data_IF_546807400327
#
_entry.id   IF_546807400327
#
_cell.length_a   1.000
_cell.length_b   1.000
_cell.length_c   1.000
_cell.angle_alpha   90.00
_cell.angle_beta   90.00
_cell.angle_gamma   90.00
#
_symmetry.space_group_name_H-M   'P 1'
#
loop_
_entity.id
_entity.type
_entity.pdbx_description
1 polymer ?
#
# COMPACT_ATOMS: atom_id res chain seq x y z
N UNK A 1 -5.37 23.45 -47.30
CA UNK A 1 -5.63 23.17 -45.89
C UNK A 1 -5.87 21.41 -45.86
N UNK A 2 -4.52 20.86 -45.03
CA UNK A 2 -4.84 19.45 -45.45
C UNK A 2 -5.55 18.46 -44.10
N UNK A 3 -6.60 18.26 -44.35
CA UNK A 3 -7.68 17.53 -43.09
C UNK A 3 -6.42 16.19 -42.79
N UNK A 4 -6.02 16.13 -41.37
CA UNK A 4 -4.96 15.16 -40.64
C UNK A 4 -5.22 13.67 -41.57
N UNK A 5 -5.00 12.60 -41.57
CA UNK A 5 -4.52 11.46 -42.09
C UNK A 5 -5.35 10.81 -41.13
N UNK A 6 -6.30 9.84 -41.46
CA UNK A 6 -6.99 8.46 -40.04
C UNK A 6 -5.71 8.47 -39.22
N UNK A 7 -5.88 8.03 -38.00
CA UNK A 7 -4.54 7.30 -37.02
C UNK A 7 -5.15 5.61 -37.34
N UNK A 8 -4.49 4.86 -37.87
CA UNK A 8 -4.58 3.56 -37.88
C UNK A 8 -4.82 2.99 -36.86
N UNK A 9 -5.89 2.95 -36.42
CA UNK A 9 -6.12 2.14 -35.11
C UNK A 9 -5.93 0.21 -35.23
N UNK A 10 -4.85 0.26 -34.94
CA UNK A 10 -4.77 -1.46 -34.91
C UNK A 10 -6.04 -2.22 -34.44
N UNK A 11 -6.07 -3.72 -35.49
CA UNK A 11 -7.12 -4.36 -35.27
C UNK A 11 -7.07 -5.68 -34.03
N UNK A 12 -6.02 -5.39 -33.44
CA UNK A 12 -6.16 -5.62 -31.59
C UNK A 12 -5.77 -5.02 -30.67
N UNK A 13 -6.27 -4.17 -30.69
CA UNK A 13 -6.90 -3.17 -29.50
C UNK A 13 -8.44 -3.22 -28.98
N UNK A 14 -8.07 -4.67 -27.62
CA UNK A 14 -9.83 -4.16 -27.64
C UNK A 14 -9.81 -3.01 -27.19
N UNK A 15 -11.41 -2.43 -27.52
CA UNK A 15 -11.84 -1.19 -27.05
C UNK A 15 -12.01 -1.61 -25.98
N UNK A 16 -11.52 -0.86 -24.32
CA UNK A 16 -12.76 -0.71 -23.32
C UNK A 16 -13.70 -0.17 -23.06
N UNK A 17 -14.72 -0.46 -23.55
CA UNK A 17 -16.03 0.03 -23.48
C UNK A 17 -15.98 1.53 -22.97
N UNK A 18 -16.63 2.66 -22.58
CA UNK A 18 -16.33 3.65 -22.14
C UNK A 18 -17.65 3.63 -21.59
N UNK A 19 -18.44 2.48 -21.05
CA UNK A 19 -19.38 2.41 -20.28
C UNK A 19 -19.27 1.13 -19.24
N UNK A 20 -17.75 0.95 -18.72
CA UNK A 20 -17.56 0.33 -17.59
C UNK A 20 -17.42 1.39 -17.01
N UNK A 21 -18.27 1.09 -15.81
CA UNK A 21 -17.99 2.27 -14.35
C UNK A 21 -17.53 1.33 -13.32
N UNK A 22 -16.77 1.62 -12.69
CA UNK A 22 -15.89 1.06 -11.13
C UNK A 22 -16.81 1.31 -9.78
N UNK A 23 -16.31 0.75 -8.84
CA UNK A 23 -16.89 -0.61 -8.81
C UNK A 23 -17.18 -2.12 -9.84
N UNK A 24 -16.15 -2.99 -10.35
CA UNK A 24 -17.24 -3.98 -10.83
C UNK A 24 -17.17 -5.29 -10.47
N UNK A 25 -18.73 -5.42 -10.16
CA UNK A 25 -18.99 -6.72 -9.37
C UNK A 25 -18.29 -8.13 -10.24
N UNK A 26 -17.55 -8.76 -9.07
CA UNK A 26 -17.48 -10.06 -9.77
C UNK A 26 -18.39 -11.39 -9.09
N UNK A 27 -18.08 -12.61 -9.79
CA UNK A 27 -18.68 -13.68 -8.95
C UNK A 27 -17.48 -14.23 -8.26
N UNK A 28 -17.67 -14.82 -6.75
CA UNK A 28 -17.30 -15.27 -5.94
C UNK A 28 -16.53 -16.80 -6.07
N UNK A 29 -15.43 -16.93 -6.18
CA UNK A 29 -14.60 -18.27 -6.39
C UNK A 29 -15.43 -19.98 -5.76
N UNK A 30 -15.39 -20.69 -6.00
CA UNK A 30 -15.48 -21.82 -5.35
C UNK A 30 -15.02 -21.82 -3.76
N UNK A 31 -15.27 -22.18 -2.71
CA UNK A 31 -14.95 -21.98 -1.39
C UNK A 31 -14.17 -20.44 -0.70
N UNK A 32 -14.36 -19.06 -1.48
CA UNK A 32 -14.82 -18.29 -1.23
C UNK A 32 -15.16 -17.83 0.45
N UNK A 33 -14.44 -17.29 1.17
CA UNK A 33 -15.37 -16.77 2.37
C UNK A 33 -14.85 -15.56 3.10
N UNK A 34 -15.84 -14.73 2.75
CA UNK A 34 -15.40 -13.13 3.08
C UNK A 34 -14.51 -13.00 4.68
N UNK A 35 -15.04 -13.39 5.38
CA UNK A 35 -14.03 -13.64 6.60
C UNK A 35 -12.83 -13.81 6.69
N UNK A 36 -11.85 -14.52 5.79
CA UNK A 36 -11.09 -15.41 5.49
C UNK A 36 -9.84 -14.54 4.73
N UNK A 37 -9.05 -14.02 4.88
CA UNK A 37 -8.36 -12.92 3.44
C UNK A 37 -7.31 -14.23 2.80
N UNK A 38 -7.19 -15.33 3.04
CA UNK A 38 -6.52 -16.27 2.31
C UNK A 38 -7.39 -16.93 1.35
N UNK A 39 -8.74 -16.92 1.30
CA UNK A 39 -9.54 -17.33 0.08
C UNK A 39 -10.24 -16.13 -0.97
N UNK A 40 -9.58 -15.10 -0.48
CA UNK A 40 -9.89 -13.98 -1.51
C UNK A 40 -9.64 -14.52 -2.74
N UNK A 41 -10.07 -14.04 -4.09
CA UNK A 41 -9.85 -14.29 -5.08
C UNK A 41 -8.32 -13.16 -5.82
N UNK A 42 -7.69 -13.27 -6.53
CA UNK A 42 -6.50 -12.61 -6.64
C UNK A 42 -6.61 -11.75 -7.75
N UNK A 43 -7.07 -10.64 -7.49
CA UNK A 43 -7.34 -9.39 -8.79
C UNK A 43 -7.02 -7.68 -8.76
N UNK A 44 -6.20 -6.89 -9.33
CA UNK A 44 -5.04 -6.16 -9.07
C UNK A 44 -5.79 -4.83 -9.00
N UNK A 45 -5.19 -4.08 -8.25
CA UNK A 45 -6.35 -3.14 -7.53
C UNK A 45 -6.94 -4.17 -6.21
N UNK A 46 -8.32 -3.25 -5.56
CA UNK A 46 -9.01 -3.88 -4.27
C UNK A 46 -10.10 -4.83 -4.70
N UNK A 47 -10.31 -5.79 -3.84
CA UNK A 47 -11.49 -6.04 -3.07
C UNK A 47 -12.44 -5.73 -2.09
N UNK A 48 -13.67 -5.84 -2.83
CA UNK A 48 -14.50 -5.52 -1.03
C UNK A 48 -15.59 -6.54 -1.47
N UNK A 49 -16.26 -6.90 -0.41
CA UNK A 49 -17.08 -7.29 -0.03
C UNK A 49 -18.26 -6.80 0.69
N UNK A 50 -19.56 -6.17 -0.33
CA UNK A 50 -19.82 -5.46 0.45
C UNK A 50 -21.29 -5.98 -0.10
N UNK A 51 -22.35 -6.38 0.96
CA UNK A 51 -23.96 -6.80 1.00
C UNK A 51 -24.21 -8.05 -0.27
N UNK A 52 -23.11 -8.70 0.09
CA UNK A 52 -23.03 -9.95 -0.22
C UNK A 52 -22.61 -10.10 -1.93
N UNK A 53 -21.50 -9.12 -2.00
CA UNK A 53 -21.03 -9.05 -3.70
C UNK A 53 -19.78 -8.92 -3.52
N UNK A 54 -18.68 -9.52 -4.12
CA UNK A 54 -17.57 -8.88 -4.35
C UNK A 54 -17.49 -7.84 -5.09
N UNK A 55 -16.94 -6.78 -5.12
CA UNK A 55 -16.55 -5.62 -5.83
C UNK A 55 -14.57 -5.91 -6.24
N UNK A 56 -14.87 -4.81 -7.56
CA UNK A 56 -13.28 -5.07 -7.60
C UNK A 56 -12.91 -3.39 -8.16
N UNK A 57 -11.80 -3.05 -7.49
CA UNK A 57 -11.10 -1.45 -8.30
C UNK A 57 -9.88 -1.86 -8.82
N UNK A 58 -9.43 -0.95 -9.86
CA UNK A 58 -8.35 -1.18 -10.64
C UNK A 58 -7.30 -0.50 -9.00
N UNK A 59 -6.26 -0.45 -9.38
CA UNK A 59 -5.08 0.47 -8.62
C UNK A 59 -5.25 1.93 -8.61
N UNK A 60 -4.94 2.43 -7.51
CA UNK A 60 -4.63 3.95 -7.60
C UNK A 60 -3.78 4.65 -8.52
N UNK A 61 -3.95 5.94 -9.21
CA UNK A 61 -2.75 6.30 -9.99
C UNK A 61 -2.33 7.92 -8.76
N UNK A 62 -1.02 7.81 -9.33
CA UNK A 62 0.14 8.67 -9.09
C UNK A 62 -0.66 9.70 -8.30
N UNK A 63 -1.35 10.65 -8.45
CA UNK A 63 -1.88 11.61 -7.48
C UNK A 63 -2.76 11.42 -6.76
N UNK A 64 -3.49 10.16 -6.58
CA UNK A 64 -4.14 9.78 -5.68
C UNK A 64 -3.37 8.92 -4.93
N UNK A 65 -2.31 8.39 -5.13
CA UNK A 65 -0.99 8.15 -3.83
C UNK A 65 -0.44 8.89 -2.90
N UNK A 66 0.12 9.79 -4.25
CA UNK A 66 1.02 11.45 -3.62
C UNK A 66 -0.45 12.13 -2.45
N UNK A 67 -1.50 11.97 -2.39
CA UNK A 67 -2.47 12.44 -2.07
C UNK A 67 -2.86 11.52 -0.65
N UNK A 68 -2.71 10.34 -0.71
CA UNK A 68 -3.10 9.20 0.63
C UNK A 68 -1.65 9.58 1.50
N UNK A 69 -0.11 9.52 0.80
CA UNK A 69 0.71 9.77 1.28
C UNK A 69 0.98 10.80 2.43
N UNK A 70 0.11 12.02 1.20
CA UNK A 70 0.50 13.46 2.64
C UNK A 70 -0.63 13.32 3.83
N UNK A 71 -1.70 12.56 3.36
CA UNK A 71 -2.70 12.26 4.40
C UNK A 71 -2.24 11.61 5.47
N UNK A 72 -1.48 10.28 5.13
CA UNK A 72 -0.88 9.75 6.48
C UNK A 72 -0.06 9.82 7.15
N UNK A 73 1.63 10.81 6.24
CA UNK A 73 1.87 11.83 7.14
C UNK A 73 1.29 12.44 8.28
N UNK A 74 0.13 13.58 7.48
CA UNK A 74 -0.46 14.11 8.49
C UNK A 74 -1.10 13.43 10.05
N UNK A 75 -1.81 12.41 9.91
CA UNK A 75 -2.24 11.96 10.74
C UNK A 75 -1.24 10.99 10.96
N UNK A 76 -0.12 10.29 10.71
CA UNK A 76 1.12 9.66 11.52
C UNK A 76 1.61 10.67 12.70
N UNK A 77 1.78 11.97 12.44
CA UNK A 77 2.39 13.13 12.92
C UNK A 77 1.58 12.88 14.07
N UNK A 78 -0.12 13.27 13.78
CA UNK A 78 -1.07 13.40 14.73
C UNK A 78 -1.08 12.57 16.11
N UNK A 79 -1.35 10.98 15.51
CA UNK A 79 -0.90 9.78 16.45
C UNK A 79 0.15 10.20 17.01
N UNK A 80 1.05 10.53 16.82
CA UNK A 80 2.64 10.23 17.52
C UNK A 80 2.38 11.26 18.82
N UNK A 81 1.44 12.40 18.52
CA UNK A 81 0.94 12.81 19.86
C UNK A 81 -0.07 12.35 20.69
N UNK A 82 -0.98 11.85 20.33
CA UNK A 82 -2.20 10.86 20.62
C UNK A 82 -1.77 9.39 20.51
N UNK A 83 -1.00 8.97 21.63
CA UNK A 83 -0.87 7.64 21.61
C UNK A 83 -2.54 6.76 21.98
N UNK A 84 -3.36 7.22 22.45
CA UNK A 84 -4.29 6.44 22.42
C UNK A 84 -5.12 6.09 20.84
N UNK A 85 -4.50 6.73 20.14
CA UNK A 85 -4.88 6.30 18.66
C UNK A 85 -3.31 5.17 17.80
N UNK A 86 -4.36 4.75 16.75
CA UNK A 86 -3.18 4.62 16.02
C UNK A 86 -3.75 4.42 14.37
N UNK A 87 -2.84 4.72 13.19
CA UNK A 87 -2.97 5.10 11.90
C UNK A 87 -3.09 3.80 11.17
N UNK A 88 -4.15 2.80 10.17
CA UNK A 88 -4.21 2.35 8.70
C UNK A 88 -3.89 3.11 7.98
N UNK A 89 -3.18 2.35 7.08
CA UNK A 89 -2.71 3.04 5.77
C UNK A 89 -3.00 1.97 4.38
N UNK A 90 -2.22 1.58 3.31
CA UNK A 90 -2.21 0.95 2.17
C UNK A 90 -3.40 0.15 2.49
N UNK A 91 -4.54 0.64 2.18
CA UNK A 91 -6.03 -0.24 2.17
C UNK A 91 -6.10 -0.90 3.40
N UNK A 92 -6.35 0.26 4.29
CA UNK A 92 -6.65 -0.23 5.58
C UNK A 92 -7.40 -0.84 5.76
N UNK A 93 -7.33 -2.67 5.55
CA UNK A 93 -8.74 -3.46 5.64
C UNK A 93 -9.30 -3.75 6.80
N UNK A 94 -10.76 -3.94 6.92
CA UNK A 94 -11.25 -3.78 7.69
C UNK A 94 -12.63 -5.17 7.73
N UNK A 95 -12.82 -6.03 8.62
CA UNK A 95 -14.31 -6.47 8.06
C UNK A 95 -15.49 -6.42 9.41
N UNK A 96 -16.23 -5.13 8.92
CA UNK A 96 -17.66 -4.39 9.62
C UNK A 96 -18.71 -5.48 9.71
N UNK A 97 -19.20 -6.29 10.28
CA UNK A 97 -20.26 -7.05 10.14
C UNK A 97 -19.77 -8.16 9.44
N UNK A 98 -20.45 -8.55 8.31
CA UNK A 98 -20.30 -9.36 6.98
C UNK A 98 -19.85 -8.84 6.17
N UNK A 99 -19.26 -7.59 5.91
CA UNK A 99 -18.89 -7.01 4.83
C UNK A 99 -17.41 -6.47 5.35
N UNK A 100 -16.43 -6.50 4.12
CA UNK A 100 -15.19 -6.39 4.49
C UNK A 100 -14.77 -5.34 3.55
N UNK A 101 -14.12 -3.94 3.72
CA UNK A 101 -13.36 -2.65 3.11
C UNK A 101 -12.04 -2.38 3.57
N UNK A 102 -11.64 -1.60 2.31
CA UNK A 102 -10.32 -1.02 2.97
C UNK A 102 -10.90 0.45 2.66
N UNK A 103 -9.92 1.00 3.62
CA UNK A 103 -10.12 2.70 3.43
C UNK A 103 -8.27 2.90 3.23
N UNK A 104 -8.53 4.44 2.69
CA UNK A 104 -6.82 4.76 1.84
C UNK A 104 -6.18 5.19 3.21
N UNK A 105 -6.97 5.63 4.13
CA UNK A 105 -6.28 5.77 5.30
C UNK A 105 -7.46 5.32 6.76
N UNK A 106 -6.86 4.88 7.81
CA UNK A 106 -8.05 5.06 9.07
C UNK A 106 -7.04 5.36 10.35
N UNK A 107 -8.00 6.01 11.32
CA UNK A 107 -7.59 5.86 12.92
C UNK A 107 -8.09 5.47 13.75
N UNK A 108 -7.45 4.41 14.52
CA UNK A 108 -8.35 3.62 15.36
C UNK A 108 -8.13 4.19 16.86
N UNK A 109 -8.78 4.00 17.75
CA UNK A 109 -8.43 4.00 19.14
C UNK A 109 -7.43 2.45 19.66
N UNK A 110 -6.58 3.21 20.00
CA UNK A 110 -5.75 1.65 20.38
C UNK A 110 -6.61 0.70 21.73
N UNK A 111 -7.25 1.59 22.38
CA UNK A 111 -8.25 0.38 23.23
C UNK A 111 -8.71 -1.03 22.39
N UNK A 112 -9.33 -0.17 21.12
CA UNK A 112 -10.55 -0.92 20.59
C UNK A 112 -10.06 -2.19 19.68
N UNK A 113 -8.61 -2.02 19.64
CA UNK A 113 -7.79 -2.90 17.97
C UNK A 113 -7.10 -4.00 18.38
N UNK A 114 -6.71 -4.22 19.63
CA UNK A 114 -6.44 -5.42 20.34
C UNK A 114 -4.88 -5.61 19.72
N UNK A 115 -4.39 -7.08 19.76
CA UNK A 115 -3.02 -7.37 19.53
C UNK A 115 -3.31 -7.39 17.62
N UNK A 116 -1.59 -7.82 17.35
CA UNK A 116 -1.46 -7.51 15.73
C UNK A 116 -1.36 -9.25 15.52
N UNK A 117 -2.43 -9.37 14.65
CA UNK A 117 -2.60 -10.62 14.50
C UNK A 117 -2.22 -11.44 12.77
N UNK A 118 -2.11 -10.11 12.21
CA UNK A 118 -1.92 -10.35 10.89
C UNK A 118 -2.94 -10.21 9.48
N UNK A 119 -4.40 -10.39 9.89
CA UNK A 119 -5.66 -10.05 9.73
C UNK A 119 -6.18 -8.47 9.37
N UNK A 120 -7.94 -8.64 8.93
CA UNK A 120 -8.39 -7.31 8.72
C UNK A 120 -8.83 -6.92 9.77
N UNK A 121 -8.98 -5.28 10.15
CA UNK A 121 -9.53 -4.89 11.27
C UNK A 121 -10.74 -5.06 11.73
N UNK A 122 -11.13 -5.40 12.79
CA UNK A 122 -12.69 -6.06 13.13
C UNK A 122 -13.60 -5.26 13.75
N UNK A 123 -12.67 -3.89 13.99
CA UNK A 123 -13.71 -2.42 14.71
C UNK A 123 -13.47 -1.56 14.35
N UNK A 124 -14.66 -0.80 13.88
CA UNK A 124 -14.70 0.74 13.05
C UNK A 124 -13.88 1.35 13.86
N UNK A 125 -12.71 2.30 12.58
CA UNK A 125 -12.04 2.97 12.82
C UNK A 125 -12.90 4.22 13.86
N UNK A 126 -12.52 5.41 14.08
CA UNK A 126 -12.80 6.85 14.85
C UNK A 126 -12.92 7.48 13.70
N UNK A 127 -11.80 7.56 12.40
CA UNK A 127 -11.83 8.38 11.06
C UNK A 127 -11.79 7.42 10.10
N UNK A 128 -12.26 7.14 8.79
CA UNK A 128 -11.96 6.72 7.68
C UNK A 128 -11.31 7.77 6.69
N UNK A 129 -10.65 7.66 5.91
CA UNK A 129 -9.96 8.32 5.00
C UNK A 129 -10.22 8.19 3.16
N UNK A 130 -10.95 8.57 2.68
CA UNK A 130 -11.17 7.89 0.80
C UNK A 130 -10.53 9.06 0.45
N UNK A 131 -9.77 9.00 -0.73
CA UNK A 131 -9.14 10.04 -1.67
C UNK A 131 -9.44 9.46 -3.16
N UNK A 132 -10.04 10.81 -3.83
CA UNK A 132 -10.77 10.61 -5.12
C UNK A 132 -9.68 10.34 -6.22
N UNK A 133 -10.21 9.07 -6.64
CA UNK A 133 -8.79 8.72 -8.04
C UNK A 133 -9.23 9.03 -9.45
N UNK A 134 -8.72 8.45 -10.31
CA UNK A 134 -9.57 8.27 -11.39
C UNK A 134 -10.47 7.65 -12.42
N UNK A 135 -10.51 6.45 -11.09
CA UNK A 135 -11.49 5.66 -11.15
C UNK A 135 -12.77 5.57 -9.86
N UNK A 136 -12.35 6.30 -9.37
CA UNK A 136 -13.50 6.74 -8.56
C UNK A 136 -13.66 7.57 -7.79
N UNK A 137 -14.66 8.48 -8.52
CA UNK A 137 -14.98 10.23 -7.90
C UNK A 137 -16.08 10.17 -6.19
N UNK A 138 -16.27 11.58 -6.31
CA UNK A 138 -17.10 11.76 -4.90
C UNK A 138 -18.65 10.56 -4.63
N UNK A 139 -19.35 10.43 -6.27
CA UNK A 139 -20.43 9.98 -5.85
C UNK A 139 -20.35 8.38 -5.28
N UNK A 140 -19.18 7.81 -5.57
CA UNK A 140 -18.90 6.33 -5.35
C UNK A 140 -18.59 6.32 -4.13
N UNK A 141 -17.62 7.68 -3.57
CA UNK A 141 -16.74 7.29 -2.23
C UNK A 141 -17.94 8.18 -1.14
N UNK A 142 -18.96 9.07 -1.81
CA UNK A 142 -19.93 9.51 -0.77
C UNK A 142 -21.04 7.82 -0.59
N UNK A 143 -20.58 6.77 -1.09
CA UNK A 143 -21.61 5.64 -0.98
C UNK A 143 -20.90 5.09 0.03
N UNK A 144 -19.61 4.92 -0.17
CA UNK A 144 -18.66 4.22 0.30
C UNK A 144 -18.14 5.09 1.72
N UNK A 145 -18.54 6.36 2.00
CA UNK A 145 -18.57 7.23 3.47
C UNK A 145 -20.07 6.49 4.17
N UNK A 146 -21.14 6.12 3.62
CA UNK A 146 -22.59 5.97 3.91
C UNK A 146 -22.42 4.61 4.33
N UNK A 147 -21.42 3.67 4.11
CA UNK A 147 -21.35 2.24 4.93
C UNK A 147 -20.96 2.51 5.87
N UNK A 148 -19.08 2.98 5.70
CA UNK A 148 -18.76 3.41 7.43
C UNK A 148 -19.55 3.87 8.21
N UNK A 149 -20.09 4.62 8.15
CA UNK A 149 -20.95 5.38 8.75
C UNK A 149 -22.39 4.81 9.35
N UNK A 150 -22.87 3.87 8.63
CA UNK A 150 -23.46 3.09 9.12
C UNK A 150 -23.10 1.74 10.20
N UNK A 151 -21.63 1.22 10.02
CA UNK A 151 -20.91 0.53 10.52
C UNK A 151 -20.13 1.07 11.51
N UNK A 152 -20.64 1.85 12.08
CA UNK A 152 -20.25 2.93 13.16
C UNK A 152 -19.14 3.74 13.32
N UNK A 153 -18.20 4.10 12.18
CA UNK A 153 -17.54 4.79 11.39
C UNK A 153 -18.10 6.55 12.36
N UNK A 154 -17.64 7.10 13.05
CA UNK A 154 -18.28 8.32 13.15
C UNK A 154 -17.31 9.62 12.11
N UNK A 155 -16.26 9.87 11.74
CA UNK A 155 -16.05 10.63 10.75
C UNK A 155 -15.27 10.06 9.47
N UNK A 156 -15.77 10.36 8.36
CA UNK A 156 -15.34 10.23 7.09
C UNK A 156 -14.71 11.34 6.17
N UNK A 157 -13.26 11.47 6.00
CA UNK A 157 -12.60 12.19 4.95
C UNK A 157 -12.73 11.80 3.61
N UNK A 158 -13.70 12.36 2.84
CA UNK A 158 -13.27 12.26 1.39
C UNK A 158 -12.28 13.07 0.84
N UNK A 159 -11.15 13.10 0.48
CA UNK A 159 -10.46 14.07 -0.06
C UNK A 159 -10.32 14.06 -1.46
N UNK A 160 -10.42 15.25 -2.02
CA UNK A 160 -10.76 15.36 -3.42
C UNK A 160 -9.47 16.25 -4.10
N UNK A 161 -8.30 15.46 -4.66
CA UNK A 161 -7.47 16.12 -4.84
C UNK A 161 -7.37 16.87 -6.11
N UNK A 162 -8.88 16.78 -7.32
CA UNK A 162 -8.77 17.33 -8.30
C UNK A 162 -9.14 18.85 -7.85
N UNK A 163 -9.99 18.98 -6.69
CA UNK A 163 -10.41 20.27 -6.23
C UNK A 163 -9.23 21.59 -5.45
N UNK A 164 -9.21 20.57 -4.51
CA UNK A 164 -8.49 20.52 -4.04
C UNK A 164 -9.01 20.96 -2.29
N UNK A 165 -10.56 20.07 -2.34
CA UNK A 165 -10.92 20.23 -1.47
C UNK A 165 -11.12 18.76 -0.13
N UNK A 166 -11.43 18.84 1.04
CA UNK A 166 -12.11 18.10 1.91
C UNK A 166 -13.16 17.87 2.18
N UNK A 167 -14.15 16.58 1.75
CA UNK A 167 -15.75 16.70 2.49
C UNK A 167 -15.76 16.04 4.07
N UNK A 168 -16.35 16.82 4.74
CA UNK A 168 -16.34 15.74 6.35
C UNK A 168 -17.81 15.17 6.30
N UNK A 169 -17.55 14.32 6.60
CA UNK A 169 -18.68 13.24 6.53
C UNK A 169 -19.08 12.19 7.95
N UNK A 170 -19.92 12.89 8.86
CA UNK A 170 -20.22 12.95 10.45
C UNK A 170 -21.64 11.94 10.32
N UNK A 171 -21.11 10.95 10.90
CA UNK A 171 -22.70 10.44 11.70
C UNK A 171 -22.74 11.04 12.64
N UNK A 172 -24.65 11.19 12.40
CA UNK A 172 -25.52 11.66 13.42
C UNK A 172 -25.47 10.38 14.59
N UNK A 173 -25.67 10.44 15.84
CA UNK A 173 -25.35 8.93 16.93
C UNK A 173 -27.03 8.00 16.71
N UNK A 174 -26.36 6.92 16.21
CA UNK A 174 -27.43 5.85 17.17
C UNK A 174 -26.87 4.57 17.52
N UNK A 175 -27.22 3.89 18.20
CA UNK A 175 -26.46 2.85 19.55
C UNK A 175 -25.90 1.75 18.40
N UNK A 176 -24.56 0.65 18.87
CA UNK A 176 -24.24 0.08 18.59
C UNK A 176 -24.42 -1.06 19.11
N UNK A 177 -24.94 -2.40 19.12
CA UNK A 177 -24.68 -3.23 19.77
C UNK A 177 -23.48 -4.30 18.96
N UNK A 178 -22.98 -5.29 19.61
CA UNK A 178 -21.91 -6.16 19.31
C UNK A 178 -21.94 -7.67 19.61
N UNK A 179 -21.13 -8.54 18.67
CA UNK A 179 -21.20 -10.04 18.93
C UNK A 179 -19.95 -10.54 18.69
N UNK A 180 -19.93 -11.71 19.36
CA UNK A 180 -18.15 -12.20 19.42
C UNK A 180 -18.68 -13.37 18.75
N UNK A 181 -17.40 -13.82 18.15
CA UNK A 181 -16.40 -15.58 18.23
C UNK A 181 -15.62 -15.66 17.28
N UNK A 182 -14.32 -16.07 17.30
CA UNK A 182 -12.89 -16.16 16.67
C UNK A 182 -12.80 -17.61 16.30
N UNK A 183 -11.94 -18.57 15.75
CA UNK A 183 -11.60 -20.02 15.45
C UNK A 183 -10.71 -20.12 14.45
N UNK A 184 -9.08 -20.96 15.03
CA UNK A 184 -7.81 -21.22 13.98
C UNK A 184 -7.95 -22.22 13.07
N UNK A 185 -7.57 -21.90 11.79
CA UNK A 185 -6.55 -23.30 11.22
C UNK A 185 -6.02 -22.40 10.09
N UNK A 186 -4.95 -24.19 9.21
CA UNK A 186 -3.52 -23.71 9.33
C UNK A 186 -2.60 -23.39 8.03
N UNK A 187 -1.07 -23.43 7.99
CA UNK A 187 -1.29 -22.67 6.32
C UNK A 187 -0.06 -22.82 5.44
N UNK A 188 -0.75 -23.73 4.87
CA UNK A 188 0.23 -24.16 3.45
C UNK A 188 -0.26 -23.45 1.87
N UNK A 189 0.42 -22.49 2.04
CA UNK A 189 0.74 -21.76 0.63
C UNK A 189 2.37 -20.74 0.49
N UNK A 190 3.24 -21.41 -0.01
CA UNK A 190 4.64 -20.28 -0.32
C UNK A 190 4.49 -18.87 -0.86
N UNK A 191 4.90 -17.85 -0.18
CA UNK A 191 5.35 -16.70 -1.40
C UNK A 191 6.57 -16.27 -2.11
N UNK A 192 6.72 -15.50 -3.00
CA UNK A 192 5.59 -15.83 -3.69
C UNK A 192 5.38 -16.99 -5.01
N UNK A 193 3.80 -16.59 -4.98
CA UNK A 193 3.83 -17.44 -5.88
C UNK A 193 4.11 -16.98 -7.52
N UNK A 194 4.38 -18.10 -8.45
CA UNK A 194 4.41 -17.84 -9.87
C UNK A 194 3.59 -18.18 -10.64
N UNK A 195 3.06 -17.30 -11.50
CA UNK A 195 2.06 -16.93 -12.35
C UNK A 195 1.90 -17.17 -14.17
N UNK A 196 1.25 -17.41 -14.94
CA UNK A 196 1.74 -17.24 -16.40
C UNK A 196 0.88 -16.06 -16.64
N UNK A 197 2.00 -15.63 -17.28
CA UNK A 197 1.55 -13.91 -18.47
C UNK A 197 0.41 -14.51 -18.71
N UNK A 198 -0.31 -12.94 -19.21
CA UNK A 198 -1.67 -13.21 -20.08
C UNK A 198 -0.80 -12.67 -21.08
N UNK A 199 -1.52 -13.45 -22.58
CA UNK A 199 -1.28 -12.70 -23.96
C UNK A 199 -1.37 -11.48 -23.99
N UNK A 200 -0.26 -10.72 -24.44
CA UNK A 200 0.00 -9.88 -25.03
C UNK A 200 0.91 -8.83 -23.44
N UNK A 201 0.80 -9.58 -22.36
CA UNK A 201 1.61 -9.04 -21.33
C UNK A 201 3.47 -8.24 -21.67
N UNK A 202 3.83 -7.07 -21.13
CA UNK A 202 4.78 -6.35 -21.64
C UNK A 202 5.33 -5.76 -20.16
N UNK A 203 6.56 -6.65 -19.35
CA UNK A 203 6.84 -6.13 -17.88
C UNK A 203 7.05 -4.58 -18.24
N UNK A 204 7.65 -3.78 -19.42
CA UNK A 204 7.78 -2.79 -18.93
C UNK A 204 6.78 -1.53 -19.26
N UNK A 205 5.17 -2.26 -19.50
CA UNK A 205 4.08 -1.27 -19.35
C UNK A 205 2.89 -1.81 -18.43
N UNK A 206 2.91 -1.01 -17.36
CA UNK A 206 2.05 -0.86 -16.16
C UNK A 206 0.57 -1.13 -16.71
N UNK A 207 0.15 -0.86 -17.60
CA UNK A 207 -1.06 -0.94 -18.19
C UNK A 207 -1.57 -1.90 -18.74
N UNK A 208 -0.31 -3.00 -19.27
CA UNK A 208 -0.18 -4.88 -19.45
C UNK A 208 -0.35 -5.42 -18.44
N UNK A 209 -0.12 -5.03 -16.87
CA UNK A 209 -0.27 -6.06 -16.33
C UNK A 209 -1.42 -6.61 -15.91
N UNK A 210 -1.61 -7.85 -15.47
CA UNK A 210 -2.80 -8.30 -14.89
C UNK A 210 -3.18 -7.94 -14.35
N UNK A 211 -4.65 -7.53 -14.00
CA UNK A 211 -5.37 -7.79 -12.94
C UNK A 211 -5.17 -8.94 -11.40
N UNK A 212 -4.11 -8.71 -10.52
CA UNK A 212 -4.19 -9.47 -8.72
C UNK A 212 -4.03 -8.87 -7.57
N UNK A 213 -4.34 -8.89 -6.60
CA UNK A 213 -4.75 -8.11 -5.44
C UNK A 213 -3.62 -8.48 -4.30
N UNK A 214 -2.62 -7.75 -4.62
CA UNK A 214 -1.55 -6.96 -3.71
C UNK A 214 -0.59 -7.24 -4.79
N UNK A 215 0.66 -7.50 -4.10
CA UNK A 215 1.57 -6.82 -5.39
C UNK A 215 2.34 -7.63 -6.36
N UNK A 216 2.10 -7.57 -7.61
CA UNK A 216 2.82 -8.38 -8.68
C UNK A 216 4.65 -7.76 -8.91
N UNK A 217 5.22 -8.60 -9.13
CA UNK A 217 6.93 -8.48 -9.59
C UNK A 217 7.11 -9.24 -10.88
N UNK A 218 7.59 -8.90 -11.71
CA UNK A 218 8.16 -9.53 -12.81
C UNK A 218 9.94 -10.21 -12.77
N UNK A 219 10.19 -10.82 -12.73
CA UNK A 219 11.74 -11.34 -12.21
C UNK A 219 12.24 -12.51 -13.26
N UNK A 220 13.34 -12.18 -14.03
CA UNK A 220 13.73 -12.99 -14.64
C UNK A 220 12.96 -13.70 -15.81
N UNK A 221 12.09 -13.30 -15.83
CA UNK A 221 11.26 -13.70 -17.14
C UNK A 221 9.92 -14.90 -16.25
N UNK A 222 9.59 -14.42 -15.06
CA UNK A 222 8.62 -14.97 -14.38
C UNK A 222 7.65 -13.78 -13.12
N UNK A 223 6.31 -13.76 -13.91
CA UNK A 223 5.64 -13.34 -13.32
C UNK A 223 5.02 -13.52 -11.63
N UNK A 224 5.44 -13.03 -10.25
CA UNK A 224 5.49 -13.05 -9.43
C UNK A 224 4.06 -12.66 -8.23
N UNK A 225 3.33 -13.43 -7.47
CA UNK A 225 2.45 -12.65 -7.21
C UNK A 225 2.72 -12.64 -5.15
N UNK A 226 2.32 -11.37 -4.30
CA UNK A 226 2.50 -11.54 -2.99
C UNK A 226 0.80 -11.00 -2.70
N UNK A 227 0.74 -11.48 -1.48
CA UNK A 227 -0.65 -11.10 -1.07
C UNK A 227 -0.89 -9.90 -0.31
N UNK A 228 -1.69 -8.66 0.08
CA UNK A 228 -1.69 -7.62 0.99
C UNK A 228 -0.65 -7.53 2.48
N UNK A 229 -0.36 -6.63 2.70
CA UNK A 229 0.35 -6.09 4.03
C UNK A 229 -0.31 -6.91 4.91
N UNK A 230 -0.34 -7.42 5.90
CA UNK A 230 -0.70 -7.96 7.30
C UNK A 230 -0.42 -6.55 7.98
N UNK A 231 -1.40 -6.33 9.35
CA UNK A 231 -1.30 -5.50 10.31
C UNK A 231 -0.05 -5.26 10.79
N UNK A 232 1.02 -5.70 11.26
CA UNK A 232 2.00 -4.99 11.44
C UNK A 232 2.96 -4.86 10.63
N UNK A 233 2.97 -5.50 9.29
CA UNK A 233 3.81 -5.13 8.28
C UNK A 233 3.12 -2.96 7.81
N UNK A 234 1.93 -3.29 7.47
CA UNK A 234 1.25 -1.61 7.04
C UNK A 234 2.06 -0.90 8.17
N UNK A 235 1.82 -1.04 9.80
CA UNK A 235 2.27 0.24 11.08
C UNK A 235 3.69 0.08 10.49
N UNK A 236 4.69 -0.81 10.53
CA UNK A 236 5.74 -0.57 10.44
C UNK A 236 6.25 0.42 9.29
N UNK A 237 5.46 -0.50 7.68
CA UNK A 237 5.69 0.84 6.77
C UNK A 237 4.85 2.45 7.23
N UNK A 238 4.13 2.36 7.73
CA UNK A 238 3.59 3.76 8.10
C UNK A 238 4.99 5.05 8.94
N UNK A 239 5.50 3.81 9.92
CA UNK A 239 6.62 4.73 10.67
C UNK A 239 7.95 4.45 9.53
N UNK A 240 8.32 3.82 8.30
CA UNK A 240 9.15 4.47 7.92
C UNK A 240 9.18 5.74 6.93
N UNK A 241 7.85 5.62 6.14
CA UNK A 241 7.42 6.51 5.60
C UNK A 241 6.99 8.03 6.12
N UNK A 242 6.55 7.83 7.36
CA UNK A 242 6.98 9.14 7.87
C UNK A 242 8.49 9.56 8.09
N UNK A 243 8.98 8.94 8.64
CA UNK A 243 10.21 9.28 9.06
C UNK A 243 11.12 9.67 7.51
N UNK A 244 11.20 9.32 6.38
CA UNK A 244 11.64 9.07 5.24
C UNK A 244 10.71 10.93 4.73
N UNK A 245 9.38 10.84 4.87
CA UNK A 245 8.70 11.96 4.08
C UNK A 245 8.96 13.53 4.96
N UNK A 246 8.94 13.21 6.63
CA UNK A 246 9.51 14.10 7.27
C UNK A 246 11.40 14.63 6.48
N UNK A 247 12.21 13.56 6.43
CA UNK A 247 13.74 14.01 5.67
C UNK A 247 13.27 14.44 4.63
N UNK A 248 12.52 13.83 3.49
CA UNK A 248 12.42 15.09 2.09
C UNK A 248 11.82 16.15 2.19
N UNK A 249 10.51 16.37 3.27
CA UNK A 249 10.61 17.71 3.58
C UNK A 249 11.48 18.91 3.79
N UNK A 250 12.54 18.31 4.46
CA UNK A 250 13.34 19.03 4.83
C UNK A 250 15.02 19.33 3.55
N UNK A 251 14.59 18.22 2.56
CA UNK A 251 15.50 18.39 1.40
C UNK A 251 14.39 18.14 -0.29
N UNK A 252 14.37 19.19 -0.36
CA UNK A 252 13.05 19.20 -1.63
C UNK A 252 13.69 18.44 -2.78
N UNK A 253 15.36 18.67 -3.12
CA UNK A 253 15.94 18.01 -3.97
C UNK A 253 15.44 16.48 -4.22
N UNK A 254 14.73 15.86 -3.47
CA UNK A 254 14.28 14.53 -3.19
C UNK A 254 13.08 14.16 -3.51
N UNK A 255 12.85 13.15 -3.76
CA UNK A 255 11.16 12.62 -3.97
C UNK A 255 11.35 11.43 -3.00
N UNK A 256 10.24 10.91 -2.53
CA UNK A 256 9.93 9.56 -1.88
C UNK A 256 8.84 8.87 -2.10
N UNK A 257 8.99 7.79 -2.68
CA UNK A 257 7.89 6.79 -3.44
C UNK A 257 7.32 6.06 -1.88
N UNK A 258 6.41 5.80 -2.35
CA UNK A 258 5.68 4.99 -1.27
C UNK A 258 4.26 3.70 -1.75
N UNK A 259 3.24 3.24 -1.65
CA UNK A 259 2.76 2.50 -1.22
C UNK A 259 3.01 1.28 -2.66
N UNK A 260 3.56 0.34 -2.35
CA UNK A 260 4.44 -0.14 -3.53
C UNK A 260 4.89 0.58 -4.54
N UNK A 261 6.30 1.17 -4.14
CA UNK A 261 6.50 2.27 -5.31
C UNK A 261 7.31 1.19 -6.46
N UNK A 262 6.68 1.40 -7.60
CA UNK A 262 6.90 0.65 -8.71
C UNK A 262 8.09 1.06 -9.28
N UNK A 263 9.52 0.52 -10.17
CA UNK A 263 10.03 0.53 -11.09
C UNK A 263 10.32 -0.75 -11.99
N UNK A 264 10.57 -0.30 -12.97
CA UNK A 264 10.91 -1.18 -13.82
C UNK A 264 12.84 -1.05 -14.26
N UNK A 265 13.75 -1.84 -14.20
CA UNK A 265 14.82 -1.55 -13.78
C UNK A 265 15.51 -2.89 -14.60
N UNK A 266 16.28 -3.13 -15.71
CA UNK A 266 16.69 -4.11 -15.77
C UNK A 266 16.20 -5.05 -16.92
N UNK A 267 15.34 -4.62 -16.84
CA UNK A 267 14.28 -6.01 -17.93
C UNK A 267 12.89 -6.74 -16.76
N UNK A 268 13.12 -6.10 -15.61
CA UNK A 268 12.97 -6.83 -14.50
C UNK A 268 11.59 -5.53 -13.73
N UNK A 269 10.67 -5.82 -13.53
CA UNK A 269 10.04 -4.60 -12.59
C UNK A 269 9.67 -5.27 -11.50
N UNK A 270 9.34 -4.58 -10.85
CA UNK A 270 9.10 -4.34 -8.82
C UNK A 270 9.13 -3.68 -8.19
N UNK A 271 8.04 -3.42 -6.92
CA UNK A 271 7.90 -2.56 -6.31
C UNK A 271 8.55 -2.38 -4.61
N UNK A 272 8.88 -1.50 -4.25
CA UNK A 272 9.64 -1.22 -2.64
C UNK A 272 8.60 -0.64 -1.99
N UNK A 273 8.45 -0.78 -0.99
CA UNK A 273 7.73 -0.74 0.37
C UNK A 273 7.90 0.75 0.49
N UNK A 274 9.17 1.10 0.55
CA UNK A 274 9.12 2.73 -0.06
C UNK A 274 10.92 2.79 -0.77
N UNK A 275 10.93 4.24 -1.45
CA UNK A 275 11.84 4.34 -1.76
C UNK A 275 12.31 5.94 -2.27
N UNK A 276 13.59 6.31 -2.23
CA UNK A 276 13.77 7.48 -2.30
C UNK A 276 14.46 7.68 -3.73
N UNK A 277 14.45 8.97 -4.35
CA UNK A 277 15.20 9.36 -5.92
C UNK A 277 15.73 10.67 -5.33
N UNK A 278 16.33 11.11 -6.05
CA UNK A 278 16.72 12.63 -6.58
C UNK A 278 16.16 13.06 -7.53
N UNK A 279 15.24 14.34 -7.51
CA UNK A 279 14.60 14.70 -8.46
C UNK A 279 15.13 15.60 -9.36
N UNK A 280 14.60 15.42 -10.77
CA UNK A 280 15.04 16.42 -11.84
C UNK A 280 14.45 16.80 -12.66
N UNK A 281 14.62 18.25 -13.59
CA UNK A 281 13.81 19.06 -14.26
C UNK A 281 13.04 18.12 -15.20
N UNK A 282 13.45 17.01 -15.67
CA UNK A 282 13.05 16.16 -16.41
C UNK A 282 11.91 14.91 -15.54
N UNK A 283 11.53 15.25 -14.39
CA UNK A 283 10.85 14.26 -13.87
C UNK A 283 8.97 14.57 -14.12
N UNK A 284 8.27 13.58 -15.00
CA UNK A 284 6.99 13.75 -15.53
C UNK A 284 6.46 12.97 -14.67
N UNK A 285 5.18 13.26 -13.98
CA UNK A 285 4.05 12.45 -13.17
C UNK A 285 2.99 11.99 -14.15
N UNK A 286 3.62 10.66 -14.59
CA UNK A 286 2.18 10.36 -15.98
C UNK A 286 1.60 9.15 -15.41
N UNK A 287 1.56 8.85 -14.26
CA UNK A 287 1.42 7.56 -13.54
C UNK A 287 2.51 6.16 -13.89
N UNK A 288 2.94 6.00 -14.82
CA UNK A 288 4.17 4.52 -15.02
C UNK A 288 5.27 4.16 -14.16
N UNK A 289 5.86 2.80 -14.18
CA UNK A 289 6.73 2.57 -12.99
C UNK A 289 7.98 3.68 -13.78
N UNK A 290 8.97 4.14 -12.30
CA UNK A 290 10.35 4.42 -12.35
C UNK A 290 11.10 3.85 -12.80
N UNK A 291 12.09 4.48 -14.14
CA UNK A 291 13.04 3.40 -14.91
C UNK A 291 14.37 4.17 -14.27
N UNK A 292 14.26 4.21 -13.61
CA UNK A 292 15.73 4.93 -12.88
C UNK A 292 15.91 4.27 -11.40
N UNK A 293 16.86 3.52 -10.81
CA UNK A 293 16.81 3.19 -9.75
C UNK A 293 17.00 4.24 -8.76
N UNK A 294 16.78 3.66 -7.83
CA UNK A 294 16.59 4.56 -6.13
C UNK A 294 18.02 4.85 -5.75
N UNK A 295 17.97 5.99 -4.72
CA UNK A 295 19.36 5.97 -4.03
C UNK A 295 19.18 5.40 -2.59
N UNK A 296 17.61 4.69 -2.10
CA UNK A 296 17.44 4.35 -0.81
C UNK A 296 16.39 3.62 -1.75
N UNK A 297 16.71 2.15 -1.53
CA UNK A 297 15.13 1.05 -1.73
C UNK A 297 14.75 0.53 -0.25
N UNK A 298 13.92 0.74 0.29
CA UNK A 298 12.97 -0.27 1.57
C UNK A 298 12.37 -0.96 1.36
N UNK A 299 12.27 -2.26 2.16
CA UNK A 299 11.37 -3.66 2.14
C UNK A 299 10.93 -3.81 3.78
N UNK A 300 10.04 -4.32 3.94
CA UNK A 300 9.25 -4.27 4.73
C UNK A 300 9.17 -5.43 5.35
N UNK A 301 9.56 -6.48 6.04
CA UNK A 301 9.24 -8.28 6.40
C UNK A 301 7.99 -8.20 6.42
N UNK A 302 7.00 -8.92 6.20
CA UNK A 302 5.69 -9.44 6.48
C UNK A 302 5.62 -10.59 6.95
N UNK A 303 4.50 -11.58 7.17
CA UNK A 303 4.74 -12.48 7.87
C UNK A 303 4.70 -13.36 6.67
N UNK A 304 4.52 -13.35 5.54
CA UNK A 304 4.65 -14.21 4.09
C UNK A 304 6.05 -14.11 3.66
N UNK A 305 6.68 -12.50 3.76
CA UNK A 305 8.12 -12.28 3.34
C UNK A 305 9.32 -12.57 4.15
N UNK A 306 10.21 -13.83 4.00
CA UNK A 306 11.10 -14.45 4.78
C UNK A 306 12.27 -13.48 4.01
N UNK A 307 13.45 -13.19 5.18
CA UNK A 307 14.63 -12.82 4.75
C UNK A 307 15.36 -13.30 3.88
N UNK A 308 15.54 -14.56 3.43
CA UNK A 308 15.85 -14.55 2.27
C UNK A 308 15.55 -14.09 0.66
N UNK A 309 14.34 -14.18 0.58
CA UNK A 309 13.47 -13.59 -0.39
C UNK A 309 13.67 -11.96 -0.33
N UNK A 310 13.75 -11.44 0.57
CA UNK A 310 14.10 -9.54 1.10
C UNK A 310 15.51 -9.61 0.81
N UNK A 311 16.32 -10.31 0.61
CA UNK A 311 17.79 -10.40 0.73
C UNK A 311 17.97 -10.62 -0.94
N UNK A 312 17.51 -11.45 -1.63
CA UNK A 312 17.23 -11.77 -3.14
C UNK A 312 16.50 -10.20 -3.59
N UNK A 313 15.55 -9.94 -3.23
CA UNK A 313 15.26 -8.19 -3.56
C UNK A 313 16.31 -6.80 -3.55
N UNK A 314 17.22 -7.30 -2.07
CA UNK A 314 18.02 -6.31 -1.77
C UNK A 314 19.35 -7.05 -3.07
N UNK A 315 19.43 -7.41 -3.45
CA UNK A 315 20.78 -7.82 -4.46
C UNK A 315 20.41 -7.56 -6.28
N UNK A 316 18.78 -7.82 -6.39
CA UNK A 316 18.02 -7.17 -7.36
C UNK A 316 18.42 -5.40 -7.52
N UNK A 317 17.69 -4.93 -6.72
CA UNK A 317 17.97 -3.40 -6.21
C UNK A 317 19.58 -3.00 -6.66
N UNK A 318 21.13 -3.85 -5.66
CA UNK A 318 22.15 -3.43 -5.94
C UNK A 318 23.02 -3.72 -7.40
N UNK A 319 22.14 -4.72 -7.96
CA UNK A 319 22.06 -5.00 -9.25
C UNK A 319 21.89 -4.05 -9.85
N UNK A 320 21.19 -3.27 -10.10
CA UNK A 320 20.38 -2.27 -10.94
C UNK A 320 20.65 -0.83 -10.34
N UNK A 321 22.02 -0.97 -9.68
CA UNK A 321 22.58 0.59 -9.12
C UNK A 321 22.15 1.37 -7.95
N UNK A 322 20.92 0.48 -7.21
CA UNK A 322 20.30 1.01 -5.95
C UNK A 322 21.62 1.02 -4.98
N UNK A 323 21.95 2.00 -4.34
CA UNK A 323 23.54 1.93 -3.55
C UNK A 323 23.19 1.81 -2.17
N UNK A 324 22.12 1.62 -1.73
CA UNK A 324 21.43 1.64 -0.65
C UNK A 324 20.04 1.07 -0.34
N UNK A 325 20.46 -0.01 0.65
CA UNK A 325 19.02 -1.16 0.79
C UNK A 325 18.88 -0.67 2.04
N UNK A 326 17.61 -0.84 2.84
CA UNK A 326 17.11 -0.87 4.34
C UNK A 326 15.99 -2.21 3.79
N UNK A 327 16.35 -3.60 4.67
CA UNK A 327 15.71 -4.00 5.11
C UNK A 327 15.06 -4.06 6.43
N UNK A 328 13.69 -3.61 6.83
CA UNK A 328 13.26 -3.62 7.85
C UNK A 328 12.27 -4.49 8.75
N UNK A 329 12.59 -4.91 9.28
CA UNK A 329 11.97 -6.64 10.33
C UNK A 329 11.47 -6.35 11.50
N UNK A 330 10.16 -6.16 11.41
CA UNK A 330 8.98 -6.15 12.31
C UNK A 330 9.55 -7.17 13.50
N UNK A 331 9.04 -8.15 12.78
CA UNK A 331 9.38 -9.49 14.28
C UNK A 331 10.53 -8.87 15.03
N UNK A 332 11.88 -8.99 14.53
CA UNK A 332 13.14 -8.38 15.50
C UNK A 332 13.12 -7.30 15.95
N UNK A 333 12.48 -6.14 15.20
CA UNK A 333 12.99 -4.60 15.69
C UNK A 333 14.47 -4.33 14.92
N UNK A 334 14.84 -5.00 14.30
CA UNK A 334 15.86 -4.81 13.39
C UNK A 334 15.98 -3.93 11.68
N UNK A 335 16.94 -3.31 11.53
CA UNK A 335 17.30 -2.75 10.39
C UNK A 335 18.43 -3.72 9.86
N UNK A 336 18.57 -4.32 8.46
CA UNK A 336 19.34 -4.62 7.43
C UNK A 336 19.99 -3.17 6.52
N UNK A 337 20.85 -2.32 6.68
CA UNK A 337 21.16 -1.60 5.96
C UNK A 337 22.24 -2.64 5.16
N UNK A 338 21.76 -2.53 3.72
CA UNK A 338 22.47 -3.46 2.87
C UNK A 338 23.29 -2.42 1.52
N UNK A 339 24.30 -2.86 1.13
CA UNK A 339 25.50 -1.11 0.60
C UNK A 339 26.24 -3.06 -0.42
N UNK A 340 27.27 -2.06 -1.07
CA UNK A 340 28.01 -2.80 -2.53
C UNK A 340 29.33 -3.84 -1.34
N UNK A 341 29.57 -2.77 -0.08
CA UNK A 341 30.28 -2.80 0.96
C UNK A 341 29.70 -4.20 1.93
N UNK A 342 28.78 -4.45 2.03
CA UNK A 342 27.95 -5.35 2.85
C UNK A 342 26.48 -5.01 3.46
N UNK A 343 26.63 -6.36 4.46
CA UNK A 343 25.43 -6.07 5.18
C UNK A 343 25.45 -5.49 6.86
N UNK A 344 25.36 -4.77 7.27
CA UNK A 344 25.04 -4.20 8.73
C UNK A 344 23.75 -4.01 9.34
N UNK A 345 23.70 -4.92 10.34
CA UNK A 345 22.48 -4.91 11.32
C UNK A 345 22.69 -3.70 12.55
N UNK A 346 21.08 -3.38 12.73
CA UNK A 346 21.05 -1.87 13.29
C UNK A 346 19.59 -2.72 14.14
N UNK A 347 20.20 -2.83 15.76
CA UNK A 347 18.59 -3.15 16.49
C UNK A 347 18.39 -2.10 17.50
N UNK A 348 17.19 -1.96 18.69
CA UNK A 348 16.51 -1.08 18.88
C UNK A 348 17.70 0.16 19.59
N UNK A 349 17.35 1.07 19.36
CA UNK A 349 18.10 1.76 20.05
C UNK A 349 19.32 2.82 18.83
N UNK A 350 19.89 1.98 18.21
CA UNK A 350 20.47 2.58 17.64
C UNK A 350 20.62 3.01 16.18
N UNK A 351 21.28 3.60 15.83
CA UNK A 351 21.53 4.71 14.53
C UNK A 351 22.05 3.78 13.44
N UNK A 352 20.64 4.16 12.23
CA UNK A 352 21.24 3.88 11.00
C UNK A 352 22.37 4.78 10.21
N UNK A 353 23.40 4.00 9.73
CA UNK A 353 24.30 4.69 9.45
C UNK A 353 23.86 5.75 8.12
N UNK A 354 24.67 7.44 8.66
CA UNK A 354 24.44 8.37 7.72
C UNK A 354 25.36 7.97 6.24
N UNK A 355 24.81 8.39 5.17
CA UNK A 355 25.37 8.39 4.40
C UNK A 355 25.43 9.81 2.62
N UNK A 356 26.81 10.05 2.32
CA UNK A 356 26.81 11.49 1.76
C UNK A 356 25.55 11.38 0.75
N UNK A 357 25.07 10.44 0.19
CA UNK A 357 24.05 10.35 -1.03
C UNK A 357 22.67 10.98 -0.61
N UNK A 358 22.21 10.57 0.71
CA UNK A 358 21.17 11.10 1.23
C UNK A 358 21.59 11.77 2.76
N UNK A 359 21.84 12.80 2.81
CA UNK A 359 22.56 13.77 3.56
C UNK A 359 21.42 14.41 4.79
N UNK A 360 22.15 14.10 6.53
CA UNK A 360 21.44 13.94 7.27
C UNK A 360 19.92 12.85 7.66
N UNK A 361 19.72 11.81 6.67
CA UNK A 361 19.07 10.33 6.78
C UNK A 361 20.15 9.49 7.75
N UNK A 362 19.97 9.72 9.09
CA UNK A 362 20.13 8.81 10.13
C UNK A 362 19.05 8.83 11.20
N UNK A 363 17.97 7.77 10.93
CA UNK A 363 16.90 7.89 12.41
C UNK A 363 17.33 6.64 13.02
N UNK A 364 16.87 7.18 14.25
CA UNK A 364 17.27 5.51 15.22
C UNK A 364 16.13 4.47 14.76
N UNK A 365 17.00 3.55 15.13
CA UNK A 365 15.75 2.02 14.53
C UNK A 365 14.53 2.44 14.92
N UNK A 366 14.79 2.72 16.48
CA UNK A 366 13.28 2.71 17.48
C UNK A 366 12.12 3.84 16.36
N UNK A 367 12.48 4.69 15.57
CA UNK A 367 11.63 5.23 14.68
C UNK A 367 11.07 4.64 13.88
N UNK A 368 11.30 3.90 13.09
CA UNK A 368 11.07 2.88 12.45
C UNK A 368 10.16 2.01 13.07
N UNK A 369 9.80 1.74 14.12
CA UNK A 369 9.12 0.90 14.86
C UNK A 369 8.26 1.09 16.04
N UNK A 370 7.98 2.76 15.93
CA UNK A 370 7.18 3.46 17.50
C UNK A 370 5.74 3.18 17.12
N UNK A 371 4.96 2.27 16.26
CA UNK A 371 3.21 1.82 16.54
C UNK A 371 3.35 0.51 16.98
N UNK A 372 4.38 -0.26 16.35
CA UNK A 372 4.47 -2.32 16.96
C UNK A 372 5.57 -1.80 18.01
N UNK A 373 5.76 -1.10 18.79
CA UNK A 373 6.26 -0.76 20.30
C UNK A 373 5.82 -0.46 21.57
N UNK A 374 4.61 0.23 21.06
CA UNK A 374 3.69 0.36 21.86
C UNK A 374 2.82 -0.83 22.02
N UNK A 375 2.94 -1.03 23.98
CA UNK A 375 2.23 -2.17 24.07
C UNK A 375 0.63 -2.02 23.87
N UNK A 376 -0.61 -2.92 23.53
CA UNK A 376 -2.01 -2.35 23.31
C UNK A 376 -2.57 -2.08 24.74
N UNK A 377 -2.91 -0.83 24.80
CA UNK A 377 -4.00 -0.32 26.47
C UNK A 377 -3.90 -1.35 26.69
N UNK A 378 -3.67 -1.87 28.25
CA UNK A 378 -4.27 -3.21 29.10
C UNK A 378 -5.89 -2.25 29.62
#
# INVERSE_FOLDING_TARGET
>A
MARPAPIDIDEETIPVPGSVRFPVELTPPDGFDPARLETWPRVEGRLEWVGGRLLYMPPCGDRQQDTVADVVVTLGNWVRAHREFVVGTNEAGMRLGEDSRGADAAVFRRADVGAYEGGFRCVPPVLAVEVAGRYEGEPELREKARWYLAAGVRVVWIVLPRSREVIVVMARPAPIDVDEETIPVPGSVRFPVELTPPDGFDPARLETWPRVAGRLEWVRGRLLYMPPCGDRQQYTVADVVATLIIWVRAHPEFAVGTNEAGMHLGGDSRAADAAIWRRTRADVYEGGFQVRPPLLAVEVGGRDERKPQLREKAQWYLGAGTPIVWLVLPAEREVLVITSDGERRFGPGEQLPADPRLPGLAPVTDELFVQISLPPPG
#
